data_IF_692901669692
#
_entry.id   IF_692901669692
#
_cell.length_a   1.000
_cell.length_b   1.000
_cell.length_c   1.000
_cell.angle_alpha   90.00
_cell.angle_beta   90.00
_cell.angle_gamma   90.00
#
_symmetry.space_group_name_H-M   'P 1'
#
loop_
_entity.id
_entity.type
_entity.pdbx_description
1 polymer ?
#
# COMPACT_ATOMS: atom_id res chain seq x y z
N UNK A 1 11.67 -24.04 7.53
CA UNK A 1 10.70 -24.15 8.31
C UNK A 1 10.55 -25.83 8.83
N UNK A 2 10.59 -26.76 10.01
CA UNK A 2 9.75 -27.70 9.63
C UNK A 2 8.52 -28.19 10.90
N UNK A 3 7.65 -28.58 10.51
CA UNK A 3 6.65 -29.09 11.68
C UNK A 3 6.77 -30.76 11.64
N UNK A 4 7.51 -31.11 13.21
CA UNK A 4 6.84 -32.73 13.10
C UNK A 4 6.38 -33.06 14.59
N UNK A 5 5.78 -34.15 14.46
CA UNK A 5 5.15 -34.51 15.88
C UNK A 5 6.01 -35.65 16.20
N UNK A 6 6.81 -35.47 17.28
CA UNK A 6 7.08 -36.22 18.21
C UNK A 6 6.68 -36.63 19.82
N UNK A 7 6.58 -38.27 19.65
CA UNK A 7 6.32 -38.27 21.23
C UNK A 7 4.71 -37.28 21.56
N UNK A 8 3.46 -37.05 21.07
CA UNK A 8 2.45 -36.52 21.42
C UNK A 8 2.81 -34.66 21.70
N UNK A 9 4.14 -34.56 20.74
CA UNK A 9 4.01 -32.59 20.61
C UNK A 9 4.30 -32.35 19.58
N UNK A 10 3.98 -31.58 19.42
CA UNK A 10 4.17 -30.58 17.97
C UNK A 10 5.48 -30.30 18.29
N UNK A 11 6.52 -30.27 16.97
CA UNK A 11 7.97 -29.62 16.98
C UNK A 11 8.08 -28.71 15.94
N UNK A 12 8.46 -27.74 16.18
CA UNK A 12 8.58 -26.36 14.93
C UNK A 12 9.86 -25.75 15.83
N UNK A 13 10.50 -26.02 14.22
CA UNK A 13 11.83 -25.92 13.70
C UNK A 13 12.15 -24.86 12.94
N UNK A 14 13.08 -23.85 13.10
CA UNK A 14 13.84 -22.75 12.22
C UNK A 14 15.05 -23.18 11.88
N UNK A 15 15.43 -23.12 10.86
CA UNK A 15 16.65 -23.59 10.53
C UNK A 15 17.53 -24.86 11.33
N UNK A 16 16.60 -25.72 11.67
CA UNK A 16 16.92 -26.77 12.14
C UNK A 16 16.69 -26.80 14.04
N UNK A 17 16.60 -25.64 14.69
CA UNK A 17 17.05 -25.55 15.51
C UNK A 17 15.09 -25.61 16.07
N UNK A 18 14.68 -26.53 17.05
CA UNK A 18 13.58 -26.24 17.61
C UNK A 18 13.33 -25.26 18.83
N UNK A 19 12.49 -24.48 18.17
CA UNK A 19 11.73 -22.74 18.95
C UNK A 19 10.76 -22.99 19.51
N UNK A 20 9.39 -23.81 18.62
CA UNK A 20 8.63 -24.15 20.08
C UNK A 20 8.30 -25.91 19.55
N UNK A 21 8.11 -26.25 21.20
CA UNK A 21 6.91 -27.48 21.43
C UNK A 21 5.87 -27.83 22.45
N UNK A 22 4.71 -27.87 21.53
CA UNK A 22 3.63 -28.03 22.01
C UNK A 22 2.85 -29.19 22.21
N UNK A 23 2.92 -29.27 23.57
CA UNK A 23 2.06 -30.83 24.00
C UNK A 23 0.98 -31.29 23.63
N UNK A 24 0.28 -31.91 22.96
CA UNK A 24 -1.10 -32.40 22.07
C UNK A 24 -1.50 -33.44 23.05
N UNK A 25 -2.81 -33.40 22.95
CA UNK A 25 -3.53 -34.02 23.72
C UNK A 25 -4.64 -35.20 22.94
N UNK A 26 -4.13 -35.25 21.36
CA UNK A 26 -4.76 -36.30 20.87
C UNK A 26 -3.67 -36.23 19.24
N UNK A 27 -4.43 -36.99 18.63
CA UNK A 27 -3.48 -37.58 17.20
C UNK A 27 -4.01 -36.22 16.22
N UNK A 28 -2.68 -35.64 15.06
CA UNK A 28 -3.25 -35.07 14.27
C UNK A 28 -3.69 -35.26 12.86
N UNK A 29 -3.84 -36.66 12.55
CA UNK A 29 -4.26 -37.16 11.69
C UNK A 29 -5.95 -38.08 12.49
N UNK A 30 -6.79 -37.36 11.62
CA UNK A 30 -8.30 -37.89 11.33
C UNK A 30 -8.62 -39.80 11.19
N UNK A 31 -9.09 -40.46 11.59
CA UNK A 31 -9.41 -41.89 11.06
C UNK A 31 -10.91 -41.70 10.47
N UNK A 32 -10.85 -41.53 9.35
CA UNK A 32 -12.02 -41.57 8.26
C UNK A 32 -12.14 -43.17 7.20
N UNK A 33 -13.14 -43.64 7.41
CA UNK A 33 -13.41 -44.86 6.83
C UNK A 33 -12.41 -46.00 6.98
N UNK A 34 -11.63 -46.00 8.10
CA UNK A 34 -10.34 -47.12 8.58
C UNK A 34 -9.37 -46.38 7.61
N UNK A 35 -9.00 -45.16 6.87
CA UNK A 35 -7.75 -44.30 6.51
C UNK A 35 -7.79 -42.83 7.21
N UNK A 36 -6.15 -42.74 7.80
CA UNK A 36 -5.67 -41.64 8.24
C UNK A 36 -5.88 -40.58 7.27
N UNK A 37 -7.10 -39.42 7.82
CA UNK A 37 -6.71 -38.13 6.79
C UNK A 37 -6.09 -36.91 7.53
N UNK A 38 -5.27 -36.11 6.55
CA UNK A 38 -4.94 -34.91 7.24
C UNK A 38 -4.62 -33.74 5.91
N UNK A 39 -5.78 -32.97 6.36
CA UNK A 39 -5.41 -31.39 5.38
C UNK A 39 -4.76 -30.55 5.98
N UNK A 40 -3.93 -30.24 4.69
CA UNK A 40 -2.83 -29.16 4.68
C UNK A 40 -3.20 -28.01 3.84
N UNK A 41 -3.02 -27.00 4.45
CA UNK A 41 -2.90 -25.50 3.38
C UNK A 41 -2.36 -24.66 3.47
N UNK A 42 -1.83 -23.84 2.93
CA UNK A 42 -0.59 -23.03 2.65
C UNK A 42 -1.16 -21.50 2.12
N UNK A 43 -0.29 -20.56 2.77
CA UNK A 43 -0.91 -19.43 2.59
C UNK A 43 -2.39 -18.64 3.03
N UNK A 44 -3.08 -19.60 3.70
CA UNK A 44 -4.02 -19.62 4.55
C UNK A 44 -4.69 -20.60 5.17
N UNK A 45 -6.25 -20.34 5.17
CA UNK A 45 -6.84 -21.09 6.33
C UNK A 45 -7.91 -21.71 5.46
N UNK A 46 -8.84 -22.75 5.41
CA UNK A 46 -9.51 -23.16 5.32
C UNK A 46 -11.18 -22.50 5.60
N UNK A 47 -11.39 -21.72 6.93
CA UNK A 47 -12.04 -21.37 7.41
C UNK A 47 -12.08 -19.80 7.57
N UNK A 48 -13.16 -19.53 8.40
CA UNK A 48 -13.13 -18.02 8.43
C UNK A 48 -11.87 -17.42 9.77
N UNK A 49 -11.16 -16.42 9.58
CA UNK A 49 -10.15 -15.91 10.75
C UNK A 49 -10.43 -15.89 11.74
N UNK A 50 -11.83 -14.84 11.92
CA UNK A 50 -12.72 -14.69 12.83
C UNK A 50 -12.92 -16.49 14.35
N UNK A 51 -12.78 -17.73 13.56
CA UNK A 51 -12.62 -18.63 14.07
C UNK A 51 -11.64 -19.27 14.28
N UNK A 52 -10.40 -18.45 14.59
CA UNK A 52 -9.29 -18.79 15.09
C UNK A 52 -9.28 -18.58 16.24
N UNK A 53 -8.38 -19.09 17.28
CA UNK A 53 -8.40 -19.20 18.97
C UNK A 53 -7.22 -17.67 18.61
N UNK A 54 -7.33 -16.76 18.04
CA UNK A 54 -6.60 -15.72 18.73
C UNK A 54 -7.06 -15.32 16.80
N UNK A 55 -7.85 -14.21 16.06
CA UNK A 55 -8.09 -13.71 15.26
C UNK A 55 -6.83 -13.14 14.33
N UNK A 56 -6.56 -13.29 13.03
CA UNK A 56 -5.21 -12.57 12.23
C UNK A 56 -5.94 -12.04 11.17
N UNK A 57 -5.12 -11.15 10.40
CA UNK A 57 -4.69 -11.05 8.89
C UNK A 57 -4.74 -12.44 8.38
N UNK A 58 -4.62 -12.90 7.62
CA UNK A 58 -4.12 -14.09 6.81
C UNK A 58 -3.79 -14.10 5.53
N UNK A 59 -3.12 -12.49 5.34
CA UNK A 59 -2.67 -12.22 3.97
C UNK A 59 -1.38 -11.99 4.25
N UNK A 60 -0.24 -12.66 3.43
CA UNK A 60 1.06 -12.83 3.81
C UNK A 60 1.58 -12.38 2.31
N UNK A 61 2.26 -11.27 2.52
CA UNK A 61 3.08 -11.20 1.15
C UNK A 61 4.21 -11.86 1.56
N UNK A 62 4.40 -13.34 0.64
CA UNK A 62 5.66 -14.36 1.27
C UNK A 62 6.07 -15.21 0.48
N UNK A 63 7.66 -15.54 -0.35
CA UNK A 63 7.82 -16.84 -0.70
C UNK A 63 7.95 -18.01 -0.26
N UNK A 64 7.54 -19.25 -0.83
CA UNK A 64 8.15 -20.46 -0.30
C UNK A 64 8.67 -20.97 -1.78
N UNK A 65 9.73 -21.98 -0.91
CA UNK A 65 10.33 -22.76 -1.91
C UNK A 65 10.62 -24.06 -1.67
N UNK A 66 11.50 -25.29 -2.37
CA UNK A 66 12.01 -25.94 -1.50
C UNK A 66 10.98 -27.01 -0.39
N UNK A 67 9.95 -26.84 -0.78
CA UNK A 67 9.13 -27.76 -0.01
C UNK A 67 8.51 -29.12 0.34
N UNK A 68 8.04 -30.10 1.11
CA UNK A 68 8.88 -31.43 1.57
C UNK A 68 7.22 -31.91 1.97
N UNK A 69 6.05 -32.22 1.69
CA UNK A 69 5.05 -32.76 1.81
C UNK A 69 5.08 -34.02 2.54
N UNK A 70 5.59 -35.01 3.73
CA UNK A 70 5.53 -36.25 4.17
C UNK A 70 6.17 -36.81 3.39
N UNK A 71 7.17 -36.18 2.98
CA UNK A 71 8.14 -37.27 1.81
C UNK A 71 7.46 -37.53 0.67
N UNK A 72 6.71 -37.15 -0.11
CA UNK A 72 6.10 -37.10 -0.86
C UNK A 72 6.80 -36.61 -2.59
N UNK A 73 6.66 -37.52 -3.54
CA UNK A 73 7.67 -36.73 -4.43
C UNK A 73 6.80 -36.46 -5.73
N UNK A 74 5.14 -35.64 -5.54
CA UNK A 74 4.51 -35.24 -6.19
C UNK A 74 5.01 -33.81 -6.72
N UNK A 75 5.34 -33.57 -7.96
CA UNK A 75 6.03 -32.38 -8.41
C UNK A 75 4.85 -31.37 -9.24
N UNK A 76 3.61 -31.75 -9.29
CA UNK A 76 2.53 -31.16 -9.63
C UNK A 76 2.13 -29.75 -9.53
N UNK A 77 2.49 -29.55 -8.47
CA UNK A 77 2.98 -27.77 -7.91
C UNK A 77 3.75 -27.17 -8.46
N UNK A 78 5.17 -28.06 -8.83
CA UNK A 78 6.11 -27.32 -9.31
C UNK A 78 6.19 -27.03 -10.88
N UNK A 79 5.15 -27.95 -11.53
CA UNK A 79 4.98 -27.86 -12.78
C UNK A 79 4.12 -26.40 -13.31
N UNK A 80 3.29 -26.43 -12.27
CA UNK A 80 1.87 -24.99 -12.35
C UNK A 80 2.35 -23.99 -12.12
N UNK A 81 3.29 -23.85 -10.78
CA UNK A 81 3.99 -22.49 -10.34
C UNK A 81 4.86 -22.45 -11.72
N UNK A 82 5.37 -23.18 -12.72
CA UNK A 82 6.55 -23.10 -13.91
C UNK A 82 5.99 -21.97 -14.51
N UNK A 83 4.53 -22.70 -15.12
CA UNK A 83 3.80 -22.75 -16.29
C UNK A 83 3.16 -21.00 -15.74
N UNK A 84 3.39 -20.68 -14.34
CA UNK A 84 2.09 -19.50 -13.93
C UNK A 84 3.20 -18.48 -13.53
N UNK A 85 3.38 -17.60 -13.91
CA UNK A 85 4.41 -16.08 -13.59
C UNK A 85 3.90 -15.53 -12.19
N UNK A 86 2.50 -15.11 -12.38
CA UNK A 86 1.87 -15.20 -10.80
C UNK A 86 1.88 -15.56 -9.72
N UNK A 87 2.30 -17.21 -9.90
CA UNK A 87 2.63 -18.00 -8.68
C UNK A 87 3.77 -17.70 -8.10
N UNK A 88 4.74 -17.11 -9.10
CA UNK A 88 6.32 -16.46 -8.70
C UNK A 88 6.45 -15.48 -8.13
N UNK A 89 7.71 -15.98 -6.90
CA UNK A 89 8.21 -14.51 -6.22
C UNK A 89 9.14 -13.83 -7.08
N UNK A 90 9.56 -12.49 -6.58
CA UNK A 90 10.92 -11.71 -6.94
C UNK A 90 11.82 -12.48 -6.48
N UNK A 91 13.02 -12.81 -7.59
CA UNK A 91 14.27 -13.41 -6.95
C UNK A 91 15.08 -12.75 -6.14
N UNK A 92 14.95 -11.40 -6.10
CA UNK A 92 15.72 -11.02 -5.32
C UNK A 92 14.28 -9.58 -4.80
N UNK A 93 14.30 -9.27 -3.33
CA UNK A 93 12.52 -8.95 -2.94
C UNK A 93 13.32 -7.30 -2.04
N UNK A 94 13.45 -6.68 -1.81
CA UNK A 94 13.82 -4.75 -1.02
C UNK A 94 12.30 -4.91 -0.44
N UNK A 95 12.70 -4.09 0.91
CA UNK A 95 11.65 -3.53 1.75
C UNK A 95 10.37 -2.92 0.86
N UNK A 96 9.61 -2.36 1.67
CA UNK A 96 8.61 -1.40 0.94
C UNK A 96 6.96 -2.19 -0.16
N UNK A 97 6.32 -1.61 -0.42
CA UNK A 97 5.63 -1.69 -1.44
C UNK A 97 5.39 -1.38 -2.70
N UNK A 98 5.31 -2.56 -3.89
CA UNK A 98 5.40 -2.88 -5.45
C UNK A 98 4.14 -1.88 -6.03
N UNK A 99 4.02 -0.66 -6.38
CA UNK A 99 2.94 -0.75 -7.81
C UNK A 99 3.06 -0.99 -8.90
N UNK A 100 2.64 -1.87 -9.48
CA UNK A 100 3.32 -2.04 -10.83
C UNK A 100 2.63 -1.08 -12.01
N UNK A 101 1.84 0.14 -11.62
CA UNK A 101 1.29 0.89 -12.45
C UNK A 101 -0.13 1.29 -13.14
N UNK A 102 -0.45 -0.08 -12.70
CA UNK A 102 -1.82 -0.66 -13.13
C UNK A 102 -3.20 -0.67 -12.04
N UNK A 103 -2.96 0.03 -11.08
CA UNK A 103 -4.19 -0.23 -10.00
C UNK A 103 -4.13 0.26 -8.84
N UNK A 104 -5.22 0.69 -7.71
CA UNK A 104 -4.26 1.48 -6.56
C UNK A 104 -5.18 0.40 -5.17
N UNK A 105 -4.97 1.23 -3.86
CA UNK A 105 -5.33 0.55 -2.91
C UNK A 105 -6.30 1.89 -2.42
N UNK A 106 -6.90 1.24 -1.53
CA UNK A 106 -8.57 1.72 -0.88
C UNK A 106 -8.45 1.92 0.72
N UNK A 107 -8.43 2.93 1.02
CA UNK A 107 -8.38 3.05 2.84
C UNK A 107 -9.78 3.77 3.30
N UNK A 108 -10.34 3.44 3.89
CA UNK A 108 -11.31 4.63 5.02
C UNK A 108 -10.84 5.25 6.16
N UNK A 109 -9.96 6.26 6.12
CA UNK A 109 -9.05 6.73 7.23
C UNK A 109 -10.20 8.23 7.43
N UNK A 110 -10.10 8.33 8.27
CA UNK A 110 -10.56 9.59 9.34
C UNK A 110 -9.51 10.98 9.82
N UNK A 111 -10.02 11.80 8.99
CA UNK A 111 -9.28 12.90 9.05
C UNK A 111 -9.46 13.95 10.42
N UNK A 112 -10.53 14.30 10.54
CA UNK A 112 -10.88 15.37 11.67
C UNK A 112 -10.02 14.13 13.00
N UNK A 113 -9.60 15.64 14.09
CA UNK A 113 -9.20 15.64 14.80
C UNK A 113 -10.03 16.30 16.16
N UNK A 114 -10.16 15.86 17.09
CA UNK A 114 -10.89 16.06 18.20
C UNK A 114 -10.91 17.28 18.46
N UNK A 115 -11.32 18.60 18.51
CA UNK A 115 -11.19 19.48 19.29
C UNK A 115 -11.93 19.53 20.13
N UNK A 116 -11.04 20.40 21.15
CA UNK A 116 -11.95 21.06 22.44
C UNK A 116 -12.84 22.14 22.24
N UNK A 117 -13.23 22.79 21.41
CA UNK A 117 -13.64 23.35 20.77
C UNK A 117 -14.90 23.03 19.61
N UNK A 118 -15.80 23.10 20.16
CA UNK A 118 -17.52 22.45 19.53
C UNK A 118 -17.45 22.79 18.21
N UNK A 119 -17.17 24.17 17.89
CA UNK A 119 -17.84 24.89 16.97
C UNK A 119 -17.07 25.27 15.19
N UNK A 120 -15.62 24.03 15.54
CA UNK A 120 -15.23 23.99 13.88
C UNK A 120 -14.66 22.87 13.99
N UNK A 121 -15.00 21.53 13.43
CA UNK A 121 -14.03 20.33 13.32
C UNK A 121 -12.91 20.95 12.56
N UNK A 122 -11.35 20.36 13.66
CA UNK A 122 -10.35 20.67 12.63
C UNK A 122 -9.81 19.42 12.33
N UNK A 123 -9.25 19.56 10.85
CA UNK A 123 -8.76 18.25 10.51
C UNK A 123 -7.67 18.48 9.50
N UNK A 124 -6.50 17.72 9.48
CA UNK A 124 -5.51 17.77 9.32
C UNK A 124 -5.59 16.44 8.16
N UNK A 125 -4.81 16.74 7.04
CA UNK A 125 -4.55 15.48 6.04
C UNK A 125 -2.77 15.42 6.25
N UNK A 126 -1.53 14.49 7.27
CA UNK A 126 -1.04 14.73 7.18
C UNK A 126 -0.09 13.38 6.20
N UNK A 127 0.88 13.19 5.28
CA UNK A 127 1.31 12.21 4.90
C UNK A 127 2.40 12.44 4.78
N UNK A 128 3.48 10.95 4.93
CA UNK A 128 4.89 10.55 4.48
C UNK A 128 5.12 9.81 3.88
N UNK A 129 5.81 9.63 2.83
CA UNK A 129 5.65 8.47 1.66
C UNK A 129 7.58 8.54 1.47
N UNK A 130 8.08 7.04 1.45
CA UNK A 130 9.19 7.00 0.86
C UNK A 130 8.98 6.76 -0.61
N UNK A 131 9.29 7.24 -1.45
CA UNK A 131 9.17 6.75 -2.66
C UNK A 131 10.50 6.28 -3.78
N UNK A 132 10.56 5.46 -4.52
CA UNK A 132 11.49 4.84 -5.35
C UNK A 132 10.48 4.87 -6.33
N UNK A 133 10.11 6.04 -7.72
CA UNK A 133 9.49 5.84 -8.79
C UNK A 133 10.08 5.15 -9.92
N UNK A 134 9.83 4.37 -10.58
CA UNK A 134 10.07 4.01 -12.06
C UNK A 134 9.84 4.88 -12.86
N UNK A 135 8.47 5.59 -12.95
CA UNK A 135 8.18 6.43 -13.67
C UNK A 135 8.43 7.77 -13.29
N UNK A 136 8.18 8.83 -14.18
CA UNK A 136 8.29 9.96 -13.59
C UNK A 136 6.86 10.69 -13.72
N UNK A 137 5.43 10.24 -13.67
CA UNK A 137 4.04 10.57 -13.84
C UNK A 137 3.56 9.55 -13.30
N UNK A 138 2.64 10.07 -11.96
CA UNK A 138 1.45 8.61 -11.51
C UNK A 138 1.32 9.18 -9.99
N UNK A 139 -0.29 8.94 -9.81
CA UNK A 139 -0.57 9.10 -8.14
C UNK A 139 -0.46 8.55 -7.30
N UNK A 140 0.71 9.50 -6.54
CA UNK A 140 0.93 8.97 -4.86
C UNK A 140 -0.15 8.23 -4.00
N UNK A 141 -0.68 9.95 -3.53
CA UNK A 141 -2.02 9.74 -2.87
C UNK A 141 -3.25 10.25 -3.17
N UNK A 142 -4.36 10.49 -3.26
CA UNK A 142 -5.57 10.95 -3.32
C UNK A 142 -6.72 10.70 -1.97
N UNK A 143 -7.23 11.79 -2.22
CA UNK A 143 -8.96 11.74 -1.85
C UNK A 143 -9.49 11.31 -2.61
N UNK A 144 -10.75 10.99 -2.51
CA UNK A 144 -11.91 11.18 -3.46
C UNK A 144 -13.34 11.24 -2.89
N UNK A 145 -14.40 11.82 -3.47
CA UNK A 145 -15.39 12.09 -2.59
C UNK A 145 -16.51 11.01 -3.20
N UNK A 146 -17.80 11.05 -2.73
CA UNK A 146 -18.89 9.92 -3.05
C UNK A 146 -19.21 10.55 -4.68
N UNK A 147 -18.95 12.02 -4.76
CA UNK A 147 -19.51 12.12 -6.05
C UNK A 147 -18.28 12.28 -7.47
N UNK A 148 -17.47 11.43 -7.38
CA UNK A 148 -16.31 11.21 -7.96
C UNK A 148 -15.45 12.53 -8.14
N UNK A 149 -15.51 13.46 -7.72
CA UNK A 149 -14.42 14.18 -6.97
C UNK A 149 -13.07 14.05 -6.76
N UNK A 150 -11.66 14.89 -6.93
CA UNK A 150 -10.75 14.47 -6.18
C UNK A 150 -10.14 15.76 -5.12
N UNK A 151 -10.71 15.69 -4.12
CA UNK A 151 -10.78 17.04 -3.38
C UNK A 151 -9.17 17.01 -2.73
N UNK A 152 -8.30 16.26 -2.76
CA UNK A 152 -6.99 16.08 -2.47
C UNK A 152 -5.94 15.34 -3.37
N UNK A 153 -4.73 15.85 -4.36
CA UNK A 153 -4.29 14.55 -4.37
C UNK A 153 -2.31 14.66 -4.66
N UNK A 154 -2.18 13.93 -4.49
CA UNK A 154 -0.36 13.97 -4.95
C UNK A 154 0.34 13.44 -5.60
N UNK A 155 1.01 13.96 -6.84
CA UNK A 155 1.28 12.80 -7.60
C UNK A 155 2.92 13.66 -8.73
N UNK A 156 2.86 12.45 -8.96
CA UNK A 156 4.13 12.91 -9.95
C UNK A 156 3.73 13.28 -11.35
N UNK A 157 4.72 14.16 -12.13
CA UNK A 157 4.26 14.59 -13.24
C UNK A 157 5.44 15.24 -14.06
N UNK A 158 5.87 15.08 -15.26
CA UNK A 158 7.12 15.79 -16.52
C UNK A 158 6.69 17.21 -16.86
N UNK A 159 5.77 17.63 -16.92
CA UNK A 159 5.22 18.33 -17.54
C UNK A 159 4.53 19.99 -16.76
N UNK A 160 5.50 21.11 -17.04
CA UNK A 160 4.88 22.46 -16.45
C UNK A 160 3.25 22.95 -17.45
N UNK A 161 2.19 22.44 -16.86
CA UNK A 161 1.57 23.28 -18.59
C UNK A 161 1.31 24.09 -18.25
N UNK A 162 1.56 25.72 -17.46
CA UNK A 162 1.28 27.06 -17.84
C UNK A 162 2.66 27.62 -18.38
N UNK A 163 4.33 27.08 -17.99
CA UNK A 163 5.22 27.40 -18.44
C UNK A 163 5.33 26.40 -20.18
N UNK A 164 4.81 25.56 -20.00
CA UNK A 164 5.15 25.06 -21.69
C UNK A 164 6.51 24.54 -21.25
N UNK A 165 6.60 23.70 -20.08
CA UNK A 165 8.07 23.16 -19.96
C UNK A 165 8.19 21.63 -19.72
N UNK A 166 8.64 20.80 -20.31
CA UNK A 166 9.75 19.71 -19.77
C UNK A 166 10.04 19.84 -18.66
N UNK A 167 9.32 19.41 -17.65
CA UNK A 167 10.30 19.20 -16.48
C UNK A 167 9.52 18.50 -15.36
N UNK A 168 10.41 17.76 -14.46
CA UNK A 168 9.17 16.43 -13.13
C UNK A 168 9.52 17.37 -11.88
N UNK A 169 7.94 17.16 -11.99
CA UNK A 169 7.50 18.29 -10.33
C UNK A 169 6.52 17.02 -9.43
N UNK A 170 6.89 17.19 -8.03
CA UNK A 170 5.88 16.67 -7.25
C UNK A 170 4.97 18.39 -7.24
N UNK A 171 3.39 17.20 -7.65
CA UNK A 171 2.45 18.70 -7.19
C UNK A 171 1.30 18.36 -5.80
N UNK A 172 0.89 18.87 -5.70
CA UNK A 172 0.00 18.87 -4.67
C UNK A 172 -1.03 19.55 -5.16
N UNK A 173 -2.45 18.99 -5.48
CA UNK A 173 -3.55 19.60 -5.86
C UNK A 173 -5.27 19.48 -5.24
N UNK A 174 -5.89 20.35 -5.20
CA UNK A 174 -7.14 20.49 -4.51
C UNK A 174 -7.98 20.81 -5.70
N UNK A 175 -8.80 19.41 -6.17
CA UNK A 175 -9.34 19.05 -7.35
C UNK A 175 -8.34 19.82 -8.54
N UNK A 176 -8.73 20.20 -9.74
CA UNK A 176 -7.93 20.58 -10.57
C UNK A 176 -6.91 21.92 -10.41
N UNK A 177 -7.03 22.14 -9.39
CA UNK A 177 -6.12 23.39 -9.07
C UNK A 177 -4.60 22.98 -8.26
N UNK A 178 -3.59 23.13 -8.84
CA UNK A 178 -2.38 22.87 -8.35
C UNK A 178 -2.19 24.02 -7.13
N UNK A 179 -2.18 23.69 -5.80
CA UNK A 179 -2.04 24.42 -4.64
C UNK A 179 -0.62 24.50 -4.39
N UNK A 180 0.49 23.54 -4.25
CA UNK A 180 1.83 23.56 -4.56
C UNK A 180 2.97 22.76 -5.23
N UNK A 181 4.36 23.16 -5.36
CA UNK A 181 4.67 22.29 -6.48
C UNK A 181 6.47 22.36 -6.11
N UNK A 182 6.96 21.34 -6.50
CA UNK A 182 8.17 21.55 -5.98
C UNK A 182 9.32 20.86 -7.46
N UNK A 183 9.97 21.08 -8.04
CA UNK A 183 10.76 20.58 -9.62
C UNK A 183 11.89 19.20 -8.90
N UNK A 184 11.51 18.24 -9.05
CA UNK A 184 11.91 17.15 -8.91
C UNK A 184 12.99 16.37 -9.45
N UNK A 185 13.93 15.80 -9.45
CA UNK A 185 14.64 14.36 -10.02
C UNK A 185 14.41 12.99 -9.56
N UNK A 186 13.59 12.40 -10.25
CA UNK A 186 12.79 10.94 -9.50
C UNK A 186 13.80 9.77 -10.99
N UNK A 187 13.08 8.43 -10.65
CA UNK A 187 13.86 7.49 -11.12
C UNK A 187 15.70 7.37 -11.28
N UNK A 188 16.28 7.80 -10.01
CA UNK A 188 17.48 7.88 -9.45
C UNK A 188 17.83 7.06 -8.64
N UNK A 189 16.60 7.58 -7.55
CA UNK A 189 17.24 6.87 -5.97
C UNK A 189 15.78 7.08 -5.43
N UNK A 190 15.77 6.64 -4.31
CA UNK A 190 14.35 7.12 -2.96
C UNK A 190 14.40 8.38 -2.49
N UNK A 191 13.20 8.71 -2.41
CA UNK A 191 13.11 10.10 -1.94
C UNK A 191 11.82 9.94 -0.68
N UNK A 192 12.05 10.87 0.22
CA UNK A 192 11.19 11.36 1.14
C UNK A 192 9.90 12.29 0.59
N UNK A 193 8.80 12.34 0.78
CA UNK A 193 8.16 12.97 0.43
C UNK A 193 7.26 13.30 1.75
N UNK A 194 6.51 14.66 2.11
CA UNK A 194 6.26 15.04 3.14
C UNK A 194 4.80 16.26 2.99
N UNK A 195 3.47 15.85 3.26
CA UNK A 195 2.61 16.57 2.77
C UNK A 195 2.21 16.52 4.33
N UNK A 196 1.51 18.06 4.77
CA UNK A 196 0.45 18.42 5.88
C UNK A 196 -0.39 19.50 5.15
N UNK A 197 -1.84 19.02 5.26
CA UNK A 197 -2.78 20.53 4.83
C UNK A 197 -3.88 20.57 5.98
N UNK A 198 -3.91 21.78 6.02
CA UNK A 198 -5.13 22.00 7.27
C UNK A 198 -5.90 23.16 6.62
N UNK A 199 -7.50 23.68 6.84
CA UNK A 199 -7.72 24.35 6.62
C UNK A 199 -6.99 25.99 6.55
N UNK A 200 -5.66 26.09 7.54
CA UNK A 200 -5.38 27.50 7.34
C UNK A 200 -3.81 27.14 6.46
N UNK A 201 -3.23 25.80 6.02
CA UNK A 201 -2.16 26.59 5.66
C UNK A 201 -2.02 24.50 4.43
N UNK A 202 -1.41 24.95 3.40
CA UNK A 202 -0.45 23.80 3.09
C UNK A 202 1.32 23.89 3.05
N UNK A 203 1.21 22.53 3.13
CA UNK A 203 2.94 22.40 3.03
C UNK A 203 3.14 20.99 2.52
N UNK A 204 4.31 21.67 1.73
CA UNK A 204 4.66 20.13 0.68
C UNK A 204 6.09 19.91 1.17
N UNK A 205 6.64 18.98 1.17
CA UNK A 205 8.48 18.99 0.67
C UNK A 205 8.89 17.32 0.06
N UNK A 206 9.68 17.48 -0.64
CA UNK A 206 10.83 16.63 -0.92
C UNK A 206 12.08 16.73 -0.75
N UNK A 207 12.88 15.30 -0.25
CA UNK A 207 14.07 15.46 0.45
C UNK A 207 14.44 16.56 1.51
N UNK A 208 13.34 17.05 2.03
CA UNK A 208 13.78 18.26 3.09
C UNK A 208 13.80 19.80 2.37
N UNK A 209 13.23 19.53 1.03
CA UNK A 209 12.94 21.17 -0.02
C UNK A 209 11.94 21.06 0.06
N UNK A 210 11.61 22.49 0.93
CA UNK A 210 10.28 23.24 0.45
C UNK A 210 9.45 23.17 -0.45
N UNK A 211 8.59 22.97 -0.99
CA UNK A 211 7.34 23.11 -2.38
C UNK A 211 7.20 24.88 -2.14
N UNK A 212 7.01 25.47 -3.77
CA UNK A 212 6.57 26.52 -3.77
C UNK A 212 4.80 26.70 -3.87
N UNK A 213 4.35 27.98 -3.17
CA UNK A 213 3.03 27.62 -3.03
C UNK A 213 2.23 28.54 -4.52
N UNK A 214 1.25 28.14 -4.92
CA UNK A 214 1.41 28.58 -6.15
C UNK A 214 0.16 29.52 -6.41
N UNK A 215 -0.74 29.92 -5.39
CA UNK A 215 -1.61 30.34 -4.87
C UNK A 215 -1.18 31.39 -4.40
N UNK A 216 -1.95 32.82 -4.17
CA UNK A 216 -2.03 33.63 -3.34
C UNK A 216 -2.79 33.26 -2.26
N UNK A 217 -2.70 33.93 -0.79
CA UNK A 217 -3.56 33.93 0.27
C UNK A 217 -5.14 33.59 0.43
N UNK A 218 -5.57 34.66 -0.11
CA UNK A 218 -7.03 34.72 -0.53
C UNK A 218 -7.36 33.44 -1.71
N UNK A 219 -6.78 33.41 -2.66
CA UNK A 219 -7.27 31.82 -3.27
C UNK A 219 -6.71 30.55 -2.64
N UNK A 220 -6.14 30.60 -1.94
CA UNK A 220 -5.65 29.40 -0.97
C UNK A 220 -6.25 29.30 0.18
N UNK A 221 -6.79 30.07 0.55
CA UNK A 221 -7.70 30.33 1.75
C UNK A 221 -9.48 29.53 1.32
N UNK A 222 -9.84 29.88 -0.19
CA UNK A 222 -11.07 29.55 -0.68
C UNK A 222 -11.23 28.41 -0.89
N UNK A 223 -9.64 27.51 -2.13
CA UNK A 223 -9.51 26.31 -2.41
C UNK A 223 -9.74 25.50 -1.03
N UNK A 224 -9.02 25.70 -0.03
CA UNK A 224 -8.77 25.19 1.59
C UNK A 224 -10.64 25.11 2.20
N UNK A 225 -11.49 26.55 2.01
CA UNK A 225 -12.85 25.94 2.17
C UNK A 225 -13.12 25.14 1.36
N UNK A 226 -12.97 25.06 -0.30
CA UNK A 226 -13.65 23.82 -0.67
C UNK A 226 -13.12 22.33 -0.35
N UNK A 227 -12.01 22.13 0.33
CA UNK A 227 -11.83 20.74 1.21
C UNK A 227 -11.80 20.61 2.29
N UNK A 228 -12.21 21.76 3.06
CA UNK A 228 -13.42 21.06 4.21
C UNK A 228 -14.35 21.04 3.67
N UNK A 229 -15.44 21.62 3.35
CA UNK A 229 -16.67 20.72 2.38
C UNK A 229 -16.36 19.37 2.36
N UNK A 230 -15.45 19.50 1.31
CA UNK A 230 -15.72 17.95 0.72
C UNK A 230 -15.09 16.88 2.13
N UNK A 231 -14.53 17.27 3.10
CA UNK A 231 -13.97 16.11 4.48
C UNK A 231 -15.14 16.20 5.17
N UNK A 232 -15.93 17.05 5.37
CA UNK A 232 -17.47 16.87 6.04
C UNK A 232 -18.28 16.20 5.69
N UNK A 233 -18.21 16.29 4.16
CA UNK A 233 -19.06 14.66 3.22
C UNK A 233 -18.63 13.36 3.01
N UNK A 234 -17.74 13.55 4.32
CA UNK A 234 -16.57 11.68 3.98
C UNK A 234 -15.86 12.26 2.47
N UNK A 235 -14.79 11.35 2.83
CA UNK A 235 -13.98 10.84 1.59
C UNK A 235 -13.36 9.57 1.68
N UNK A 236 -12.88 9.12 0.65
CA UNK A 236 -11.75 7.69 0.63
C UNK A 236 -10.92 8.38 0.17
N UNK A 237 -9.86 7.06 0.99
CA UNK A 237 -8.36 7.31 0.33
C UNK A 237 -7.69 6.54 -0.63
N UNK A 238 -6.79 7.14 -1.34
CA UNK A 238 -6.66 6.44 -2.69
C UNK A 238 -4.86 6.26 -2.48
N UNK A 239 -4.57 5.22 -3.04
CA UNK A 239 -2.74 5.02 -2.87
C UNK A 239 -2.48 4.70 -4.09
N UNK A 240 -1.30 4.90 -4.68
CA UNK A 240 -0.97 4.51 -5.99
C UNK A 240 -1.81 5.00 -7.49
N UNK A 241 -3.21 5.52 -7.62
CA UNK A 241 -4.05 5.60 -8.40
C UNK A 241 -5.31 6.46 -7.94
N UNK A 242 -6.06 6.08 -8.82
CA UNK A 242 -7.29 6.80 -8.67
C UNK A 242 -8.27 5.64 -9.47
N UNK A 243 -9.82 5.65 -8.76
CA UNK A 243 -10.76 5.02 -9.50
C UNK A 243 -11.24 5.94 -10.83
N UNK A 244 -12.38 5.49 -11.50
CA UNK A 244 -12.76 5.91 -13.02
C UNK A 244 -13.38 7.41 -12.70
N UNK A 245 -12.38 8.26 -12.63
CA UNK A 245 -12.89 9.55 -12.36
C UNK A 245 -12.61 10.64 -13.89
N UNK A 246 -13.25 11.89 -13.72
CA UNK A 246 -12.85 13.02 -14.94
C UNK A 246 -11.78 12.95 -15.08
N UNK A 247 -11.59 13.14 -16.52
CA UNK A 247 -9.82 13.62 -16.68
C UNK A 247 -9.87 15.41 -16.01
N UNK A 248 -10.79 15.40 -16.23
CA UNK A 248 -10.17 17.14 -15.61
C UNK A 248 -10.79 17.17 -14.22
N UNK A 249 -10.96 16.14 -13.19
CA UNK A 249 -10.75 16.29 -11.76
C UNK A 249 -9.54 16.53 -11.19
N UNK A 250 -8.40 16.43 -11.61
CA UNK A 250 -7.56 16.52 -10.83
C UNK A 250 -5.91 16.31 -12.19
N UNK A 251 -5.03 17.03 -11.82
CA UNK A 251 -4.29 17.28 -12.59
C UNK A 251 -2.99 15.89 -13.07
N UNK A 252 -3.35 14.99 -12.67
CA UNK A 252 -3.11 13.49 -12.86
C UNK A 252 -3.48 12.07 -12.47
N UNK A 253 -4.25 11.69 -13.77
CA UNK A 253 -4.78 10.22 -13.44
C UNK A 253 -3.91 8.93 -13.46
N UNK A 254 -3.00 8.90 -14.18
CA UNK A 254 -2.08 8.27 -13.72
C UNK A 254 -1.68 7.11 -12.98
N UNK A 255 -1.68 5.93 -12.92
CA UNK A 255 -1.19 5.21 -12.14
C UNK A 255 0.29 5.13 -11.61
N UNK A 256 0.40 5.21 -10.60
CA UNK A 256 1.65 4.55 -9.53
C UNK A 256 2.61 4.14 -10.22
N UNK A 257 3.89 3.91 -10.86
CA UNK A 257 4.48 2.53 -11.17
C UNK A 257 6.05 2.97 -10.27
N UNK A 258 6.38 2.30 -9.21
CA UNK A 258 7.44 1.97 -8.47
C UNK A 258 7.26 1.65 -6.74
N UNK A 259 8.10 1.62 -5.98
CA UNK A 259 8.05 1.16 -4.61
C UNK A 259 7.85 2.29 -3.91
N UNK A 260 6.86 1.80 -3.02
CA UNK A 260 6.51 2.92 -1.99
C UNK A 260 6.26 2.81 -0.93
N UNK A 261 6.28 3.28 0.38
CA UNK A 261 5.65 3.05 1.43
C UNK A 261 5.00 4.07 2.03
N UNK A 262 3.76 4.12 3.08
CA UNK A 262 3.15 5.35 3.14
C UNK A 262 2.91 5.42 4.79
N UNK A 263 3.10 6.48 5.43
CA UNK A 263 2.37 6.72 6.78
C UNK A 263 1.47 8.01 6.60
N UNK A 264 0.25 7.87 6.87
CA UNK A 264 -0.81 8.97 6.98
C UNK A 264 -0.90 8.85 8.32
N UNK A 265 -1.19 10.27 8.88
CA UNK A 265 -1.66 11.14 10.54
C UNK A 265 -0.43 9.63 11.28
N UNK A 266 0.84 9.87 11.07
CA UNK A 266 1.87 8.85 11.91
C UNK A 266 1.53 7.72 12.04
N UNK A 267 0.45 6.90 10.90
CA UNK A 267 0.50 5.25 11.09
C UNK A 267 1.02 5.23 9.91
N UNK A 268 1.41 3.89 10.02
CA UNK A 268 2.10 3.27 8.59
C UNK A 268 0.94 2.68 8.24
N UNK A 269 1.18 2.62 6.87
CA UNK A 269 -0.30 2.06 5.96
C UNK A 269 0.47 0.84 5.91
N UNK A 270 -0.69 -0.37 6.40
CA UNK A 270 -0.47 -1.71 6.13
C UNK A 270 -1.71 -1.88 4.57
N UNK A 271 -1.22 -2.16 3.24
CA UNK A 271 -1.57 -2.81 2.13
C UNK A 271 -2.37 -4.10 2.28
N UNK A 272 -1.95 -4.58 3.49
CA UNK A 272 -2.96 -6.26 3.67
C UNK A 272 -4.40 -5.52 4.27
N UNK A 273 -4.32 -4.70 5.34
CA UNK A 273 -5.54 -3.87 5.48
C UNK A 273 -6.69 -2.81 5.25
N UNK A 274 -6.21 -3.30 3.85
CA UNK A 274 -6.77 -1.86 2.91
C UNK A 274 -8.19 -2.79 2.42
N UNK A 275 -9.25 -1.88 2.02
CA UNK A 275 -10.36 -2.00 1.80
C UNK A 275 -10.23 -2.64 0.47
N UNK A 276 -9.34 -2.25 -0.09
CA UNK A 276 -9.48 -2.86 -1.24
C UNK A 276 -8.11 -2.46 -2.36
N UNK A 277 -7.25 -3.98 -2.27
CA UNK A 277 -6.14 -3.62 -3.45
C UNK A 277 -6.25 -4.47 -4.40
N UNK A 278 -5.58 -3.81 -5.35
CA UNK A 278 -5.37 -4.20 -6.78
C UNK A 278 -4.13 -5.58 -6.36
N UNK A 279 -4.65 -6.71 -7.19
CA UNK A 279 -3.86 -8.01 -6.92
C UNK A 279 -2.43 -8.04 -7.77
N UNK A 280 -2.19 -6.66 -8.42
CA UNK A 280 -0.79 -7.13 -8.70
C UNK A 280 0.23 -6.16 -7.88
N UNK A 281 -0.53 -5.68 -6.94
CA UNK A 281 0.24 -4.84 -5.86
C UNK A 281 1.09 -5.67 -4.72
N UNK A 282 1.84 -5.69 -4.85
CA UNK A 282 2.75 -6.29 -3.42
C UNK A 282 2.49 -5.84 -2.35
N UNK A 283 2.20 -6.37 -0.73
CA UNK A 283 2.46 -5.34 0.07
C UNK A 283 3.62 -4.78 0.72
N UNK A 284 4.21 -6.18 0.74
CA UNK A 284 6.00 -5.86 1.55
C UNK A 284 6.79 -6.06 1.15
N UNK A 285 6.89 -6.64 -0.25
CA UNK A 285 8.29 -6.47 -1.08
C UNK A 285 8.25 -5.74 -2.10
N UNK A 286 9.50 -5.38 -2.73
CA UNK A 286 9.83 -4.49 -3.86
C UNK A 286 10.88 -5.01 -4.69
N UNK A 287 10.76 -5.30 -5.93
CA UNK A 287 11.72 -5.98 -7.09
C UNK A 287 13.18 -4.95 -7.05
N UNK A 288 14.33 -5.40 -6.74
CA UNK A 288 15.38 -4.15 -6.95
C UNK A 288 15.15 -3.38 -8.26
N UNK A 289 16.04 -2.33 -8.06
CA UNK A 289 15.86 -1.51 -9.05
C UNK A 289 17.27 -1.81 -10.21
N UNK A 290 16.33 -1.92 -10.84
CA UNK A 290 17.14 -2.39 -12.14
C UNK A 290 18.60 -1.89 -12.54
N UNK A 291 19.59 -1.87 -12.11
CA UNK A 291 21.11 -1.01 -12.35
C UNK A 291 20.87 -1.13 -14.23
N UNK A 292 21.16 -0.36 -14.50
CA UNK A 292 21.43 -0.02 -15.85
C UNK A 292 22.32 -0.90 -16.05
N UNK A 293 22.46 -1.95 -17.14
CA UNK A 293 23.66 -2.43 -17.72
C UNK A 293 24.39 -1.64 -18.65
#
# INVERSE_FOLDING_TARGET
>A
ISVEELERNLVIKVNKDAVMKIAVSGDLFSVDKGLYQLNLTVGGIPFKSSELVQSINPRLDGCMRNWNWLNGEDTSIQETVRMTEKMQCFLVAGRGSFFPGRGFALFHIDYTYPSKEESKANWRVEVNAQINPATDTGVLFALVSKDMAVPLSLALIDYHSTAKMKRQFLIMSVENVVVSRIEIQVCDREHIVEISVSINDVFLSFDGTLGQKELDESQLQTTLLLLNDHLEKGVKTYVGGLPDVAVTATPVTAFYHGCMTMKIQNKPLDLDDSVYKHNDITSHSCPPIKSAK
#
